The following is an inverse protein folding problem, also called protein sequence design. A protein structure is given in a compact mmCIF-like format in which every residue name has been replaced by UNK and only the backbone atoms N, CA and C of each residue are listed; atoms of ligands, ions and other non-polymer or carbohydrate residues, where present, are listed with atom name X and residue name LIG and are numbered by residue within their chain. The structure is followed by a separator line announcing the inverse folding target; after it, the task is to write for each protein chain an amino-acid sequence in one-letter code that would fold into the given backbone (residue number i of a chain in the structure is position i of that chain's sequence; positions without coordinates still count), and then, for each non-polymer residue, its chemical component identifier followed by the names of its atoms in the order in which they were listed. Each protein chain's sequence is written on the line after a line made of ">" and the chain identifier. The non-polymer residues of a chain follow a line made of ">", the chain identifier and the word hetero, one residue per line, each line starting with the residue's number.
data_IF_459669445038
#
_entry.id   IF_459669445038
#
_cell.length_a   1.000
_cell.length_b   1.000
_cell.length_c   1.000
_cell.angle_alpha   90.00
_cell.angle_beta   90.00
_cell.angle_gamma   90.00
#
_symmetry.space_group_name_H-M   'P 1'
#
loop_
_entity.id
_entity.type
_entity.pdbx_description
1 polymer ?
#
# COMPACT_ATOMS: atom_id res chain seq x y z
N UNK A 1 73.64 5.23 90.82
CA UNK A 1 73.50 5.16 89.27
C UNK A 1 72.89 3.56 88.84
N UNK A 2 71.53 3.10 89.93
CA UNK A 2 71.11 2.09 90.02
C UNK A 2 69.68 1.61 89.34
N UNK A 3 69.32 2.53 88.39
CA UNK A 3 68.02 2.27 87.71
C UNK A 3 68.24 2.93 86.08
N UNK A 4 69.61 3.13 86.06
CA UNK A 4 69.71 2.62 84.05
C UNK A 4 69.09 1.50 83.52
N UNK A 5 69.27 0.38 84.46
CA UNK A 5 69.69 -1.25 83.76
C UNK A 5 68.30 -1.57 84.10
N UNK A 6 67.19 -1.01 84.92
CA UNK A 6 65.66 -1.61 84.84
C UNK A 6 65.22 -1.10 83.35
N UNK A 7 65.11 -0.12 82.40
CA UNK A 7 64.60 0.28 81.72
C UNK A 7 65.30 -0.27 80.29
N UNK A 8 66.40 -0.97 80.49
CA UNK A 8 66.42 -1.58 79.20
C UNK A 8 65.54 -3.14 79.17
N UNK A 9 65.45 -3.71 80.36
CA UNK A 9 65.43 -4.66 80.21
C UNK A 9 63.33 -5.07 80.31
N UNK A 10 62.52 -3.86 80.26
CA UNK A 10 61.32 -3.35 80.03
C UNK A 10 60.87 -3.47 78.29
N UNK A 11 62.26 -2.78 77.59
CA UNK A 11 61.70 -2.65 76.15
C UNK A 11 62.11 -3.96 75.69
N UNK A 12 62.87 -4.62 76.17
CA UNK A 12 62.78 -6.37 75.25
C UNK A 12 61.78 -7.03 75.29
N UNK A 13 60.89 -7.14 76.34
CA UNK A 13 59.74 -8.00 76.95
C UNK A 13 58.58 -7.70 76.19
N UNK A 14 58.69 -6.91 75.57
CA UNK A 14 57.08 -6.73 74.67
C UNK A 14 57.24 -6.84 73.02
N UNK A 15 58.29 -7.60 72.65
CA UNK A 15 58.13 -7.97 71.33
C UNK A 15 58.15 -9.81 71.13
N UNK A 16 57.84 -10.53 72.56
CA UNK A 16 57.70 -11.44 72.82
C UNK A 16 56.51 -12.36 73.22
N UNK A 17 55.20 -11.57 72.65
CA UNK A 17 53.94 -12.27 73.04
C UNK A 17 53.43 -12.53 72.04
N UNK A 18 53.56 -13.39 71.23
CA UNK A 18 53.22 -14.08 70.07
C UNK A 18 51.48 -14.64 70.97
N UNK A 19 50.73 -14.04 69.76
CA UNK A 19 49.34 -14.13 70.21
C UNK A 19 49.51 -15.56 68.82
N UNK A 20 49.58 -17.21 69.21
CA UNK A 20 49.23 -18.25 68.80
C UNK A 20 48.28 -18.41 68.82
N UNK A 21 47.26 -18.02 67.55
CA UNK A 21 45.99 -18.54 66.89
C UNK A 21 46.85 -19.80 65.45
N UNK A 22 45.98 -20.70 65.74
CA UNK A 22 46.62 -21.98 65.39
C UNK A 22 45.48 -21.79 63.78
N UNK A 23 47.03 -21.68 62.65
CA UNK A 23 47.45 -21.19 61.81
C UNK A 23 46.49 -22.00 60.89
N UNK A 24 45.22 -21.33 60.18
CA UNK A 24 44.40 -21.61 59.05
C UNK A 24 44.87 -21.22 58.06
N UNK A 25 45.90 -21.92 57.54
CA UNK A 25 46.53 -21.73 55.94
C UNK A 25 44.97 -21.88 55.31
N UNK A 26 44.38 -20.87 55.10
CA UNK A 26 43.03 -20.73 54.36
C UNK A 26 43.67 -20.61 52.86
N UNK A 27 44.00 -21.88 52.35
CA UNK A 27 44.44 -22.11 50.38
C UNK A 27 44.01 -21.17 50.45
N UNK A 28 44.16 -20.51 49.01
CA UNK A 28 43.08 -19.02 48.25
C UNK A 28 42.10 -20.22 48.36
N UNK A 29 40.77 -19.86 47.79
CA UNK A 29 39.94 -20.82 47.60
C UNK A 29 39.69 -21.61 45.99
N UNK A 30 39.83 -22.78 46.07
CA UNK A 30 40.04 -23.44 44.80
C UNK A 30 39.56 -22.77 43.74
N UNK A 31 40.08 -22.64 42.65
CA UNK A 31 39.44 -21.72 41.75
C UNK A 31 38.68 -22.23 40.91
N UNK A 32 38.24 -23.56 40.78
CA UNK A 32 37.45 -24.29 40.99
C UNK A 32 36.38 -24.18 41.60
N UNK A 33 36.44 -24.39 43.44
CA UNK A 33 34.99 -24.04 43.71
C UNK A 33 34.78 -22.76 43.87
N UNK A 34 35.45 -21.39 43.72
CA UNK A 34 34.81 -20.42 43.32
C UNK A 34 34.04 -20.01 42.46
N UNK A 35 35.06 -20.89 40.73
CA UNK A 35 34.22 -20.60 39.86
C UNK A 35 32.70 -21.19 40.10
N UNK A 36 32.62 -22.48 40.21
CA UNK A 36 31.68 -23.22 40.96
C UNK A 36 30.22 -22.40 41.89
N UNK A 37 31.29 -21.86 42.54
CA UNK A 37 29.47 -20.88 43.36
C UNK A 37 29.30 -20.39 42.22
N UNK A 38 30.20 -19.16 41.51
CA UNK A 38 29.84 -18.24 41.16
C UNK A 38 28.89 -18.59 39.36
N UNK A 39 29.36 -19.90 39.02
CA UNK A 39 28.43 -20.59 38.39
C UNK A 39 26.98 -20.59 38.74
N UNK A 40 26.93 -21.48 40.30
CA UNK A 40 25.71 -21.67 40.41
C UNK A 40 24.96 -20.09 40.92
N UNK A 41 25.71 -19.38 41.61
CA UNK A 41 24.94 -18.01 41.89
C UNK A 41 24.42 -17.83 40.39
N UNK A 42 24.79 -17.84 38.91
CA UNK A 42 24.74 -17.15 38.06
C UNK A 42 22.90 -17.64 37.80
N UNK A 43 22.97 -19.17 37.99
CA UNK A 43 21.72 -20.26 37.82
C UNK A 43 20.86 -19.70 38.76
N UNK A 44 21.09 -19.08 39.55
CA UNK A 44 19.76 -18.90 40.92
C UNK A 44 18.88 -18.14 40.63
N UNK A 45 17.57 -18.31 41.39
CA UNK A 45 16.78 -17.35 40.42
C UNK A 45 16.92 -15.41 40.67
N UNK A 46 18.20 -15.40 41.54
CA UNK A 46 18.41 -14.00 41.99
C UNK A 46 19.16 -13.21 40.98
N UNK A 47 20.47 -14.34 40.55
CA UNK A 47 21.09 -14.18 39.44
C UNK A 47 20.31 -14.05 37.99
N UNK A 48 19.36 -14.81 37.96
CA UNK A 48 18.51 -14.85 36.71
C UNK A 48 17.77 -13.19 37.12
N UNK A 49 17.30 -12.73 37.53
CA UNK A 49 16.52 -11.59 38.06
C UNK A 49 17.15 -10.63 37.91
N UNK A 50 18.62 -10.85 38.13
CA UNK A 50 19.70 -9.46 38.07
C UNK A 50 20.20 -9.37 36.58
N UNK A 51 20.34 -10.68 36.17
CA UNK A 51 20.36 -10.36 34.54
C UNK A 51 19.17 -9.97 33.62
N UNK A 52 18.16 -10.15 34.19
CA UNK A 52 16.88 -10.07 33.33
C UNK A 52 16.47 -8.43 33.64
N UNK A 53 16.87 -7.99 35.05
CA UNK A 53 17.35 -6.24 35.56
C UNK A 53 18.40 -5.76 34.16
N UNK A 54 19.47 -6.10 34.24
CA UNK A 54 20.35 -5.69 33.25
C UNK A 54 19.76 -5.92 31.84
N UNK A 55 19.19 -6.80 31.09
CA UNK A 55 18.74 -7.21 29.91
C UNK A 55 17.33 -5.62 29.39
N UNK A 56 16.55 -5.23 30.77
CA UNK A 56 16.07 -3.99 30.70
C UNK A 56 16.92 -2.56 30.20
N UNK A 57 18.08 -2.30 30.70
CA UNK A 57 19.29 -1.81 30.42
C UNK A 57 19.37 -1.40 28.46
N UNK A 58 18.99 -0.27 28.85
CA UNK A 58 18.78 -0.06 26.87
C UNK A 58 20.78 -0.11 26.45
N UNK A 59 21.69 0.33 27.76
CA UNK A 59 22.81 0.12 27.14
C UNK A 59 23.51 -1.01 26.97
N UNK A 60 23.29 -2.06 28.09
CA UNK A 60 23.02 -3.81 28.16
C UNK A 60 22.60 -4.33 26.74
N UNK A 61 21.77 -4.38 26.15
CA UNK A 61 21.33 -4.77 25.11
C UNK A 61 21.46 -4.64 23.62
N UNK A 62 22.49 -3.27 23.99
CA UNK A 62 23.25 -2.93 22.70
C UNK A 62 24.39 -3.40 22.54
N UNK A 63 24.60 -4.26 23.76
CA UNK A 63 26.53 -4.54 23.32
C UNK A 63 26.33 -6.15 23.52
N UNK A 64 25.07 -6.81 23.40
CA UNK A 64 24.70 -8.35 23.59
C UNK A 64 24.88 -8.34 21.88
N UNK A 65 25.54 -8.94 21.33
CA UNK A 65 25.80 -9.06 19.65
C UNK A 65 25.12 -10.45 19.76
N UNK A 66 24.22 -10.98 19.19
CA UNK A 66 23.27 -11.65 19.03
C UNK A 66 23.77 -12.69 17.31
N UNK A 67 24.31 -13.88 17.54
CA UNK A 67 24.78 -13.99 16.14
C UNK A 67 24.11 -14.48 14.96
N UNK A 68 24.53 -13.63 13.58
CA UNK A 68 23.22 -13.50 12.60
C UNK A 68 22.40 -14.50 12.27
N UNK A 69 23.64 -15.98 12.39
CA UNK A 69 22.73 -17.43 12.41
C UNK A 69 21.85 -17.61 13.29
N UNK A 70 21.79 -17.11 14.15
CA UNK A 70 20.62 -17.72 14.82
C UNK A 70 19.49 -16.50 14.82
N UNK A 71 19.98 -14.99 15.00
CA UNK A 71 18.72 -14.32 14.54
C UNK A 71 17.88 -14.19 12.85
N UNK A 72 18.67 -14.82 11.49
CA UNK A 72 18.45 -15.44 10.68
C UNK A 72 17.57 -16.35 11.08
N UNK A 73 17.27 -17.86 12.04
CA UNK A 73 16.89 -18.71 12.11
C UNK A 73 15.43 -18.29 12.78
N UNK A 74 15.67 -17.34 13.99
CA UNK A 74 14.56 -16.67 14.85
C UNK A 74 13.89 -15.76 14.14
N UNK A 75 14.58 -14.85 12.86
CA UNK A 75 13.65 -14.54 12.42
C UNK A 75 12.69 -15.11 10.92
N UNK A 76 13.44 -16.29 10.25
CA UNK A 76 12.78 -16.65 9.49
C UNK A 76 11.56 -17.47 10.31
N UNK A 77 11.50 -18.36 11.71
CA UNK A 77 10.23 -19.09 12.56
C UNK A 77 9.50 -17.93 13.03
N UNK A 78 9.84 -16.82 13.36
CA UNK A 78 8.83 -15.58 13.24
C UNK A 78 8.02 -15.36 12.38
N UNK A 79 8.60 -14.93 11.33
CA UNK A 79 7.94 -15.02 9.88
C UNK A 79 7.01 -15.84 8.99
N UNK A 80 7.19 -17.05 9.93
CA UNK A 80 6.60 -18.01 9.51
C UNK A 80 5.42 -18.34 10.37
N UNK A 81 5.27 -17.63 11.50
CA UNK A 81 4.49 -18.47 12.40
C UNK A 81 2.77 -17.47 12.16
N UNK A 82 1.89 -18.09 11.66
CA UNK A 82 0.51 -17.56 11.58
C UNK A 82 0.21 -16.56 12.70
N UNK A 83 0.52 -16.50 14.13
CA UNK A 83 0.33 -15.58 15.03
C UNK A 83 1.06 -14.08 14.71
N UNK A 84 1.97 -14.39 13.70
CA UNK A 84 2.69 -13.17 13.61
C UNK A 84 1.76 -12.13 11.74
N UNK A 85 1.20 -12.54 12.03
CA UNK A 85 0.32 -12.09 10.22
C UNK A 85 -0.84 -11.25 11.55
N UNK A 86 -1.33 -11.86 12.18
CA UNK A 86 -2.30 -10.80 12.86
C UNK A 86 -1.80 -9.70 13.98
N UNK A 87 -0.38 -9.76 14.06
CA UNK A 87 0.15 -8.90 15.18
C UNK A 87 1.13 -7.90 13.83
N UNK A 88 1.26 -8.09 12.83
CA UNK A 88 1.77 -7.39 11.73
C UNK A 88 0.64 -6.62 11.13
N UNK A 89 -0.45 -7.29 11.16
CA UNK A 89 -2.02 -7.01 10.66
C UNK A 89 -2.18 -5.41 11.07
N UNK A 90 -2.22 -5.52 13.21
CA UNK A 90 -2.11 -4.76 13.88
C UNK A 90 -1.52 -3.49 13.96
N UNK A 91 -0.04 -3.72 13.62
CA UNK A 91 1.19 -2.88 13.86
C UNK A 91 0.70 -1.68 12.31
N UNK A 92 -0.03 -2.60 11.01
CA UNK A 92 0.25 -2.14 10.03
C UNK A 92 -1.05 -1.12 9.73
N UNK A 93 -2.03 -1.14 10.62
CA UNK A 93 -3.16 -0.47 11.27
C UNK A 93 -2.49 1.41 12.21
N UNK A 94 -1.08 1.02 12.66
CA UNK A 94 -1.00 2.16 13.01
C UNK A 94 -0.60 3.30 11.96
N UNK A 95 -0.94 4.52 12.37
CA UNK A 95 -0.95 5.49 10.69
C UNK A 95 0.87 5.83 10.61
N UNK A 96 1.54 5.54 11.73
CA UNK A 96 2.94 5.96 11.47
C UNK A 96 3.41 5.19 10.83
N UNK A 97 3.28 3.72 10.85
CA UNK A 97 4.03 2.54 10.65
C UNK A 97 3.22 2.36 9.01
N UNK A 98 1.85 2.45 8.71
CA UNK A 98 1.44 2.22 7.71
C UNK A 98 2.12 3.30 6.31
N UNK A 99 2.79 4.80 7.15
CA UNK A 99 3.32 6.14 6.06
C UNK A 99 4.41 5.36 6.21
N UNK A 100 5.46 4.80 7.49
CA UNK A 100 6.29 4.84 7.03
C UNK A 100 6.79 3.69 6.02
N UNK A 101 5.94 2.43 5.76
CA UNK A 101 5.97 1.49 5.24
C UNK A 101 5.62 1.77 4.16
N UNK A 102 4.38 2.32 3.13
CA UNK A 102 4.07 3.29 2.27
C UNK A 102 5.54 3.77 1.29
N UNK A 103 5.95 4.58 2.25
CA UNK A 103 7.50 5.75 1.75
C UNK A 103 8.45 4.58 1.53
N UNK A 104 8.42 3.90 2.41
CA UNK A 104 9.92 2.74 1.96
C UNK A 104 9.44 2.11 0.66
N UNK A 105 7.86 1.48 0.14
CA UNK A 105 8.36 0.37 -0.38
C UNK A 105 7.06 1.29 -1.80
N UNK A 106 7.13 2.62 -1.87
CA UNK A 106 6.60 3.68 -2.75
C UNK A 106 7.01 2.94 -4.06
N UNK A 107 8.64 2.99 -4.52
CA UNK A 107 9.43 3.39 -5.47
C UNK A 107 8.92 1.76 -6.01
N UNK A 108 9.19 0.25 -5.10
CA UNK A 108 9.05 -0.82 -5.58
C UNK A 108 7.57 -0.54 -6.24
N UNK A 109 6.38 -0.60 -5.36
CA UNK A 109 5.48 -0.62 -5.50
C UNK A 109 4.82 -0.18 -7.04
N UNK A 110 5.37 1.26 -7.12
CA UNK A 110 5.22 1.87 -8.00
C UNK A 110 5.60 0.95 -9.53
N UNK A 111 6.94 0.26 -9.77
CA UNK A 111 7.54 -0.54 -10.51
C UNK A 111 6.86 -1.73 -10.46
N UNK A 112 6.23 -2.55 -9.64
CA UNK A 112 6.01 -3.53 -9.55
C UNK A 112 4.20 -3.25 -10.27
N UNK A 113 3.82 -2.15 -10.18
CA UNK A 113 2.59 -1.41 -10.47
C UNK A 113 2.36 -1.29 -12.29
N UNK A 114 3.54 -0.56 -12.81
CA UNK A 114 4.11 -0.54 -14.16
C UNK A 114 4.49 -1.91 -14.98
N UNK A 115 4.91 -2.90 -14.09
CA UNK A 115 5.49 -4.13 -14.99
C UNK A 115 3.35 -4.92 -14.85
N UNK A 116 3.04 -4.64 -14.04
CA UNK A 116 1.90 -5.35 -13.82
C UNK A 116 0.59 -4.70 -15.29
N UNK A 117 0.56 -3.34 -15.41
CA UNK A 117 -0.05 -2.87 -16.42
C UNK A 117 0.34 -3.60 -18.29
N UNK A 118 1.97 -3.54 -18.13
CA UNK A 118 2.69 -4.35 -19.63
C UNK A 118 2.11 -5.95 -19.27
N UNK A 119 1.38 -6.75 -18.44
CA UNK A 119 1.12 -7.95 -18.35
C UNK A 119 -0.10 -8.28 -18.73
N UNK A 120 -0.16 -9.65 -19.82
CA UNK A 120 -1.20 -10.10 -20.34
C UNK A 120 -2.49 -9.92 -19.71
N UNK A 121 -2.24 -10.65 -18.49
CA UNK A 121 -3.43 -11.05 -17.80
C UNK A 121 -3.98 -10.02 -17.14
N UNK A 122 -3.35 -8.93 -16.54
CA UNK A 122 -3.50 -7.52 -15.87
C UNK A 122 -4.04 -6.60 -16.78
N UNK A 123 -3.77 -6.57 -18.05
CA UNK A 123 -4.72 -6.25 -19.03
C UNK A 123 -5.94 -6.68 -19.14
N UNK A 124 -6.15 -7.98 -19.35
CA UNK A 124 -7.33 -8.32 -19.12
C UNK A 124 -8.24 -7.88 -18.55
N UNK A 125 -7.77 -8.21 -16.88
CA UNK A 125 -8.55 -7.44 -15.72
C UNK A 125 -9.17 -6.06 -15.39
N UNK A 126 -7.96 -5.08 -16.47
CA UNK A 126 -7.96 -3.53 -16.64
C UNK A 126 -9.09 -3.66 -17.62
N UNK A 127 -8.92 -4.21 -18.69
CA UNK A 127 -10.01 -4.35 -19.95
C UNK A 127 -11.46 -4.48 -19.38
N UNK A 128 -11.96 -5.74 -18.75
CA UNK A 128 -13.01 -5.74 -18.01
C UNK A 128 -13.59 -5.21 -16.81
N UNK A 129 -12.64 -4.13 -16.13
CA UNK A 129 -12.85 -2.98 -15.27
C UNK A 129 -13.54 -2.05 -15.87
N UNK A 130 -12.68 -2.03 -17.39
CA UNK A 130 -13.40 -0.78 -18.47
C UNK A 130 -14.70 -0.57 -18.89
N UNK A 131 -15.20 -2.13 -18.88
CA UNK A 131 -16.34 -2.73 -19.44
C UNK A 131 -17.50 -2.27 -18.35
N UNK A 132 -17.27 -1.83 -17.24
CA UNK A 132 -18.25 -1.66 -15.94
C UNK A 132 -19.18 -0.91 -16.49
N UNK A 133 -20.31 -0.90 -16.68
CA UNK A 133 -21.75 0.46 -17.20
C UNK A 133 -21.38 1.93 -16.31
N UNK A 134 -21.08 1.86 -15.47
CA UNK A 134 -20.59 3.43 -14.94
C UNK A 134 -19.71 3.72 -16.07
N UNK A 135 -18.29 3.25 -15.93
CA UNK A 135 -17.65 3.30 -17.04
C UNK A 135 -17.88 3.84 -18.25
N UNK A 136 -19.26 2.82 -19.16
CA UNK A 136 -19.71 2.83 -20.50
C UNK A 136 -20.52 4.45 -20.58
N UNK A 137 -21.49 4.68 -18.80
CA UNK A 137 -22.17 5.85 -19.27
C UNK A 137 -21.37 7.36 -18.88
N UNK A 138 -20.39 7.16 -18.22
CA UNK A 138 -18.78 8.17 -18.55
C UNK A 138 -18.11 8.23 -19.89
N UNK A 139 -18.02 7.45 -20.53
CA UNK A 139 -17.99 7.48 -21.91
C UNK A 139 -19.05 8.34 -22.74
N UNK A 140 -19.62 7.40 -22.53
CA UNK A 140 -21.06 7.96 -23.59
C UNK A 140 -21.79 9.83 -23.23
N UNK A 141 -21.21 10.27 -22.03
CA UNK A 141 -21.55 11.64 -21.16
C UNK A 141 -20.48 12.13 -22.56
N UNK A 142 -19.11 12.08 -22.21
CA UNK A 142 -18.07 12.78 -23.19
C UNK A 142 -17.93 12.50 -24.69
N UNK A 143 -18.83 11.65 -25.26
CA UNK A 143 -19.05 11.13 -26.72
C UNK A 143 -19.96 12.44 -26.75
N UNK A 144 -21.37 12.68 -26.08
CA UNK A 144 -22.44 13.73 -26.01
C UNK A 144 -21.64 15.00 -25.51
N UNK A 145 -20.59 15.20 -25.14
CA UNK A 145 -19.72 16.52 -25.22
C UNK A 145 -19.74 17.46 -26.24
N UNK A 146 -19.27 18.74 -26.22
CA UNK A 146 -19.20 19.85 -27.37
C UNK A 146 -18.26 19.39 -28.25
N UNK A 147 -16.76 19.14 -27.54
CA UNK A 147 -15.44 19.12 -28.20
C UNK A 147 -15.73 17.67 -29.26
N UNK A 148 -17.01 16.63 -28.60
CA UNK A 148 -17.06 15.44 -29.45
C UNK A 148 -17.33 15.80 -30.80
N UNK A 149 -18.85 16.29 -30.15
CA UNK A 149 -19.85 16.56 -31.43
C UNK A 149 -19.15 17.05 -32.14
N UNK A 150 -18.32 18.04 -32.31
CA UNK A 150 -17.28 19.29 -33.45
C UNK A 150 -16.78 18.25 -33.99
N UNK A 151 -16.20 17.25 -33.69
CA UNK A 151 -15.28 16.44 -34.09
C UNK A 151 -15.76 15.45 -34.95
N UNK A 152 -17.46 15.17 -34.33
CA UNK A 152 -18.53 14.02 -35.06
C UNK A 152 -18.99 14.75 -36.23
N UNK A 153 -19.20 16.19 -36.24
CA UNK A 153 -19.89 17.01 -37.97
C UNK A 153 -18.44 17.38 -38.58
N UNK A 154 -17.39 17.66 -38.55
CA UNK A 154 -16.40 17.17 -39.15
C UNK A 154 -16.02 15.91 -39.67
N UNK A 155 -16.14 14.87 -39.08
CA UNK A 155 -16.16 13.45 -39.81
C UNK A 155 -17.16 13.52 -40.79
N UNK A 156 -18.46 13.50 -40.20
CA UNK A 156 -19.97 13.49 -41.51
C UNK A 156 -19.74 14.58 -42.31
N UNK A 157 -18.52 15.76 -42.15
CA UNK A 157 -18.52 16.91 -43.60
C UNK A 157 -17.48 15.86 -44.24
N UNK A 158 -16.47 15.68 -43.92
CA UNK A 158 -15.31 15.09 -44.58
C UNK A 158 -15.85 13.29 -45.25
N UNK A 159 -16.77 12.70 -44.43
CA UNK A 159 -17.63 11.80 -45.61
C UNK A 159 -18.65 12.14 -46.52
N UNK A 160 -19.22 12.95 -46.34
CA UNK A 160 -20.01 13.87 -47.30
C UNK A 160 -19.49 14.31 -48.12
N UNK A 161 -18.25 14.69 -48.22
CA UNK A 161 -17.27 14.98 -49.10
C UNK A 161 -16.76 13.38 -49.96
N UNK A 162 -16.38 12.55 -49.24
CA UNK A 162 -16.27 11.55 -50.16
C UNK A 162 -17.05 10.98 -51.05
N UNK A 163 -16.27 10.88 -52.53
CA UNK A 163 -17.27 10.86 -53.59
C UNK A 163 -18.22 9.39 -53.72
N UNK A 164 -17.59 8.42 -52.97
CA UNK A 164 -18.54 7.01 -53.06
C UNK A 164 -19.73 7.74 -51.83
N UNK A 165 -19.86 8.56 -51.00
CA UNK A 165 -20.59 8.80 -49.77
C UNK A 165 -21.91 9.44 -50.85
N UNK A 166 -21.17 11.11 -51.51
CA UNK A 166 -22.05 11.77 -52.28
C UNK A 166 -22.67 10.99 -54.00
N UNK A 167 -21.67 9.95 -54.05
CA UNK A 167 -22.59 9.39 -54.78
C UNK A 167 -24.10 8.17 -54.33
N UNK A 168 -23.88 7.58 -53.47
CA UNK A 168 -25.04 7.25 -52.41
C UNK A 168 -25.85 8.12 -51.96
N UNK A 169 -25.39 9.13 -51.69
CA UNK A 169 -26.41 9.92 -51.09
C UNK A 169 -26.92 10.34 -52.46
N UNK A 170 -26.21 11.19 -53.17
CA UNK A 170 -27.06 11.64 -54.26
C UNK A 170 -28.41 10.73 -55.05
N UNK A 171 -27.86 9.04 -55.04
CA UNK A 171 -29.12 8.22 -55.57
C UNK A 171 -29.90 7.97 -54.51
N UNK A 172 -29.67 7.87 -53.32
CA UNK A 172 -30.94 7.80 -52.35
C UNK A 172 -31.75 9.04 -52.28
N UNK A 173 -31.03 10.59 -52.45
CA UNK A 173 -32.08 11.92 -52.84
C UNK A 173 -33.03 11.63 -53.85
N UNK A 174 -32.09 10.79 -55.24
CA UNK A 174 -32.95 11.02 -56.24
C UNK A 174 -34.20 10.00 -56.22
N UNK A 175 -34.04 8.67 -55.37
CA UNK A 175 -34.84 7.55 -55.49
C UNK A 175 -36.34 8.10 -54.03
N UNK A 176 -35.53 8.88 -53.33
CA UNK A 176 -36.60 9.61 -52.38
C UNK A 176 -37.38 10.36 -53.21
N UNK A 177 -36.87 11.04 -54.47
CA UNK A 177 -37.27 12.16 -55.05
C UNK A 177 -38.76 11.38 -56.03
N UNK A 178 -38.32 10.62 -56.72
CA UNK A 178 -38.85 9.92 -57.00
C UNK A 178 -39.97 9.15 -56.35
N UNK A 179 -39.79 8.63 -55.26
CA UNK A 179 -40.90 8.07 -54.42
C UNK A 179 -41.57 8.97 -53.65
N UNK A 180 -41.15 10.55 -53.62
CA UNK A 180 -42.16 12.08 -53.23
C UNK A 180 -43.14 12.14 -54.53
N UNK A 181 -42.19 12.66 -55.50
CA UNK A 181 -43.10 12.58 -57.30
C UNK A 181 -43.77 11.85 -57.84
N UNK A 182 -43.32 10.75 -57.00
CA UNK A 182 -44.96 9.67 -57.77
C UNK A 182 -46.26 10.00 -57.04
N UNK A 183 -45.71 11.16 -56.24
CA UNK A 183 -47.69 11.20 -55.67
C UNK A 183 -48.07 12.61 -55.47
N UNK A 184 -47.43 13.33 -56.56
CA UNK A 184 -47.36 14.52 -57.01
C UNK A 184 -47.39 15.09 -58.27
N UNK A 185 -48.09 14.55 -59.48
CA UNK A 185 -47.91 14.67 -60.34
C UNK A 185 -48.32 14.11 -61.54
N UNK A 186 -49.86 13.79 -61.34
CA UNK A 186 -50.78 13.12 -62.42
C UNK A 186 -52.05 13.80 -61.90
N UNK A 187 -52.55 15.01 -62.89
CA UNK A 187 -54.05 15.13 -62.51
C UNK A 187 -54.28 16.44 -63.33
N UNK A 188 -53.57 16.77 -64.42
CA UNK A 188 -54.24 18.02 -65.33
C UNK A 188 -54.98 17.72 -66.88
N UNK A 189 -55.87 17.57 -66.68
CA UNK A 189 -56.79 18.06 -67.42
C UNK A 189 -57.85 16.68 -68.56
N UNK A 190 -59.11 16.74 -68.26
CA UNK A 190 -60.09 16.28 -68.95
C UNK A 190 -61.60 17.28 -68.81
N UNK A 191 -62.20 17.66 -69.93
CA UNK A 191 -63.02 18.89 -69.16
C UNK A 191 -64.72 18.20 -69.58
N UNK A 192 -65.57 18.56 -69.23
CA UNK A 192 -66.84 17.70 -68.64
C UNK A 192 -67.91 18.57 -68.22
N UNK A 193 -67.86 19.85 -68.41
CA UNK A 193 -69.70 20.36 -68.00
C UNK A 193 -70.48 20.14 -66.79
N UNK A 194 -71.02 20.91 -66.41
CA UNK A 194 -72.44 20.65 -65.49
C UNK A 194 -71.81 21.15 -63.82
N UNK A 195 -72.66 21.61 -63.36
CA UNK A 195 -73.84 22.91 -63.64
C UNK A 195 -74.34 23.53 -61.97
N UNK A 196 -74.87 24.56 -62.03
CA UNK A 196 -75.15 24.77 -61.01
C UNK A 196 -75.07 25.08 -59.69
N UNK A 197 -75.37 26.35 -59.48
CA UNK A 197 -76.00 26.80 -57.61
C UNK A 197 -74.85 26.51 -56.16
N UNK A 198 -74.80 28.06 -56.44
CA UNK A 198 -75.48 28.89 -55.01
C UNK A 198 -74.62 28.48 -53.66
N UNK A 199 -74.24 29.86 -53.08
CA UNK A 199 -74.18 31.07 -52.14
C UNK A 199 -73.63 30.40 -50.58
N UNK A 200 -72.86 31.41 -50.28
CA UNK A 200 -72.74 31.83 -48.49
C UNK A 200 -71.30 31.43 -48.30
N UNK A 201 -70.21 32.55 -47.80
CA UNK A 201 -70.88 33.49 -46.96
C UNK A 201 -69.76 33.37 -46.00
N UNK A 202 -69.20 34.51 -45.23
CA UNK A 202 -68.42 34.77 -43.75
C UNK A 202 -67.36 33.95 -43.78
N UNK A 203 -65.96 34.48 -43.11
CA UNK A 203 -65.72 35.42 -42.48
C UNK A 203 -64.96 34.71 -41.07
N UNK A 204 -63.60 35.05 -41.44
CA UNK A 204 -63.01 35.77 -40.46
C UNK A 204 -62.35 35.20 -39.40
N UNK A 205 -60.98 35.31 -38.75
CA UNK A 205 -60.35 35.87 -37.82
C UNK A 205 -60.23 34.74 -37.21
N UNK A 206 -58.64 34.50 -36.56
CA UNK A 206 -57.72 35.62 -35.93
C UNK A 206 -58.08 34.70 -34.28
N UNK A 207 -56.25 34.56 -34.30
CA UNK A 207 -56.24 33.57 -32.99
C UNK A 207 -54.50 33.18 -33.18
#
# INVERSE_FOLDING_TARGET
>A
MRYQGWIAGVLLLVVTTACSSPGQESKPPDYQETKQMVVDVLHTQDGKKALQELMKDSSFRKDIIISDKEMEQTFNKTMTDPKMGKQLEKLMEKPKVASNFAKATQKEQKKLNKQLMKDPEYQKLMMDMLKDPQFSQQMMQLMKGQEYRKQTMKVMEDALENPQFKEKFTKLMQEAMKKQGGQQGGGGQGGGQGGGGQSGGGQGGGG
#
